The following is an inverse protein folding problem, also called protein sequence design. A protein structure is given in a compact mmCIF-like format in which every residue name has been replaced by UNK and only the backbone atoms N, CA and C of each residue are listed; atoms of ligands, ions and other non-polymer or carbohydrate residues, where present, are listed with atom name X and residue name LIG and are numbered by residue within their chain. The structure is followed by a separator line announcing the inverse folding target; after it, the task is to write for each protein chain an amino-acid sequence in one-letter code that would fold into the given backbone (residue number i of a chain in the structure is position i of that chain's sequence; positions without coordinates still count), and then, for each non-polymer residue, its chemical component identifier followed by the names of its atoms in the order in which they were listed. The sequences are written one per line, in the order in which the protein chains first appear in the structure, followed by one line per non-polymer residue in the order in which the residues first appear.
data_IF_883497008936
#
_entry.id   IF_883497008936
#
_cell.length_a   1.000
_cell.length_b   1.000
_cell.length_c   1.000
_cell.angle_alpha   90.00
_cell.angle_beta   90.00
_cell.angle_gamma   90.00
#
_symmetry.space_group_name_H-M   'P 1'
#
loop_
_entity.id
_entity.type
_entity.pdbx_description
1 polymer ?
#
# COMPACT_ATOMS: atom_id res chain seq x y z
N UNK A 1 14.97 -7.51 4.71
CA UNK A 1 13.92 -7.76 5.35
C UNK A 1 13.04 -8.89 5.09
N UNK A 2 12.82 -9.33 3.83
CA UNK A 2 12.80 -10.60 3.29
C UNK A 2 14.24 -11.08 2.49
N UNK A 3 14.54 -12.51 2.53
CA UNK A 3 15.21 -13.13 2.43
C UNK A 3 15.28 -13.65 0.85
N UNK A 4 15.72 -14.76 -0.07
CA UNK A 4 15.86 -15.76 -0.81
C UNK A 4 14.82 -16.84 -0.63
N UNK A 5 13.76 -16.83 -1.29
CA UNK A 5 13.24 -17.75 -1.21
C UNK A 5 11.96 -17.93 0.07
N UNK A 6 11.92 -16.98 0.71
CA UNK A 6 10.39 -16.41 1.89
C UNK A 6 9.66 -16.05 0.89
N UNK A 7 8.36 -16.12 1.13
CA UNK A 7 7.18 -16.29 0.65
C UNK A 7 6.02 -14.48 0.93
N UNK A 8 5.86 -13.93 -0.11
CA UNK A 8 4.94 -12.96 0.34
C UNK A 8 3.78 -13.20 -0.13
N UNK A 9 2.34 -12.32 0.53
CA UNK A 9 1.43 -12.77 0.92
C UNK A 9 0.73 -11.03 0.09
N UNK A 10 -0.19 -11.95 -0.80
CA UNK A 10 -0.54 -10.69 -1.57
C UNK A 10 -2.55 -10.72 -1.80
N UNK A 11 -3.35 -10.21 -1.83
CA UNK A 11 -4.62 -10.46 -1.53
C UNK A 11 -5.33 -9.62 -3.23
N UNK A 12 -5.80 -10.96 -3.90
CA UNK A 12 -5.90 -10.91 -5.08
C UNK A 12 -7.05 -11.14 -5.77
N UNK A 13 -7.74 -9.91 -6.31
CA UNK A 13 -6.66 -9.57 -7.12
C UNK A 13 -6.40 -8.55 -7.22
N UNK A 14 -4.96 -8.38 -7.20
CA UNK A 14 -3.89 -7.07 -6.97
C UNK A 14 -3.66 -6.21 -8.14
N UNK A 15 -2.38 -5.26 -7.83
CA UNK A 15 -1.87 -4.61 -9.13
C UNK A 15 -1.03 -5.86 -9.59
N UNK A 16 -0.76 -5.92 -10.82
CA UNK A 16 0.24 -7.25 -11.04
C UNK A 16 1.76 -6.61 -11.02
N UNK A 17 1.72 -5.23 -11.13
CA UNK A 17 3.56 -5.44 -10.71
C UNK A 17 4.24 -5.90 -9.41
N UNK A 18 3.21 -5.80 -8.41
CA UNK A 18 3.19 -6.99 -7.36
C UNK A 18 3.95 -8.08 -7.36
N UNK A 19 3.46 -8.86 -8.54
CA UNK A 19 3.89 -10.34 -8.87
C UNK A 19 5.66 -10.42 -9.43
N UNK A 20 5.63 -9.45 -10.30
CA UNK A 20 7.21 -8.97 -11.22
C UNK A 20 7.85 -8.78 -9.41
N UNK A 21 7.35 -7.59 -9.06
CA UNK A 21 8.73 -7.03 -7.56
C UNK A 21 8.76 -8.68 -7.30
N UNK A 22 8.03 -9.34 -6.32
CA UNK A 22 8.14 -10.65 -5.81
C UNK A 22 9.12 -11.20 -6.52
N UNK A 23 8.68 -12.18 -7.79
CA UNK A 23 9.31 -12.75 -8.34
C UNK A 23 10.64 -12.49 -8.94
N UNK A 24 10.65 -11.11 -9.20
CA UNK A 24 12.10 -10.74 -9.61
C UNK A 24 13.41 -10.93 -8.88
N UNK A 25 12.96 -10.98 -7.29
CA UNK A 25 13.93 -10.53 -5.81
C UNK A 25 13.85 -12.13 -5.57
N UNK A 26 13.59 -13.26 -6.15
CA UNK A 26 13.62 -14.55 -6.09
C UNK A 26 12.88 -14.79 -4.71
N UNK A 27 11.95 -14.22 -4.81
CA UNK A 27 10.67 -14.73 -3.44
C UNK A 27 9.42 -15.33 -4.07
N UNK A 28 8.70 -15.96 -3.26
CA UNK A 28 7.77 -17.06 -3.89
C UNK A 28 6.16 -15.99 -3.57
N UNK A 29 5.02 -16.39 -4.59
CA UNK A 29 3.80 -15.46 -4.13
C UNK A 29 2.91 -15.94 -3.40
N UNK A 30 2.30 -16.10 -1.67
CA UNK A 30 1.18 -16.65 -1.69
C UNK A 30 0.48 -15.65 -2.10
N UNK A 31 -1.04 -16.30 -2.60
CA UNK A 31 -2.07 -15.99 -3.10
C UNK A 31 -3.27 -15.69 -1.93
N UNK A 32 -3.74 -14.61 -1.37
CA UNK A 32 -5.00 -14.84 -0.38
C UNK A 32 -6.23 -13.93 -1.03
N UNK A 33 -6.70 -14.94 -2.08
CA UNK A 33 -8.07 -14.52 -3.12
C UNK A 33 -9.12 -13.55 -2.46
N UNK A 34 -9.85 -12.33 -2.45
CA UNK A 34 -11.00 -11.65 -2.39
C UNK A 34 -12.18 -12.29 -2.89
N UNK A 35 -13.01 -12.38 -2.00
CA UNK A 35 -14.30 -13.04 -1.76
C UNK A 35 -15.17 -11.66 -2.72
N UNK A 36 -15.96 -12.04 -4.10
CA UNK A 36 -16.26 -11.34 -4.72
C UNK A 36 -17.73 -11.84 -4.40
N UNK A 37 -18.63 -11.15 -4.02
CA UNK A 37 -20.34 -11.27 -4.00
C UNK A 37 -20.96 -9.89 -3.90
N UNK A 38 -22.30 -10.02 -4.42
CA UNK A 38 -23.17 -8.78 -4.89
C UNK A 38 -22.71 -7.42 -5.32
N UNK A 39 -21.60 -7.66 -6.27
CA UNK A 39 -20.92 -6.01 -6.23
C UNK A 39 -19.72 -5.37 -5.60
N UNK A 40 -19.12 -6.16 -4.37
CA UNK A 40 -18.51 -5.97 -3.73
C UNK A 40 -17.36 -7.19 -3.12
N UNK A 41 -16.12 -6.61 -3.24
CA UNK A 41 -14.86 -7.59 -2.32
C UNK A 41 -15.04 -7.67 -1.38
N UNK A 42 -14.52 -8.44 -0.47
CA UNK A 42 -14.35 -8.35 0.81
C UNK A 42 -12.87 -9.65 1.48
N UNK A 43 -12.33 -9.28 2.54
CA UNK A 43 -11.53 -10.23 2.96
C UNK A 43 -11.79 -11.45 3.58
N UNK A 44 -11.10 -12.78 2.81
CA UNK A 44 -11.42 -14.34 3.81
C UNK A 44 -10.23 -13.99 4.66
N UNK A 45 -10.76 -13.78 5.67
CA UNK A 45 -9.86 -14.05 7.18
C UNK A 45 -9.44 -15.14 7.32
N UNK A 46 -9.90 -16.50 7.00
CA UNK A 46 -9.95 -17.92 7.18
C UNK A 46 -8.29 -17.86 6.58
N UNK A 47 -8.63 -17.97 4.82
CA UNK A 47 -7.57 -18.21 4.16
C UNK A 47 -6.56 -17.57 4.00
N UNK A 48 -6.61 -16.02 4.70
CA UNK A 48 -5.57 -14.91 4.89
C UNK A 48 -4.53 -15.46 5.88
N UNK A 49 -5.36 -15.92 7.12
CA UNK A 49 -4.82 -16.38 8.11
C UNK A 49 -4.05 -17.53 7.98
N UNK A 50 -4.57 -18.61 7.15
CA UNK A 50 -3.73 -19.77 6.31
C UNK A 50 -2.49 -19.04 6.05
N UNK A 51 -2.64 -18.20 5.06
CA UNK A 51 -1.31 -18.14 4.79
C UNK A 51 -0.76 -17.33 5.40
N UNK A 52 -1.05 -16.65 6.27
CA UNK A 52 0.18 -15.79 7.06
C UNK A 52 0.85 -16.57 7.94
N UNK A 53 0.01 -17.90 8.11
CA UNK A 53 0.90 -18.80 9.17
C UNK A 53 1.70 -20.07 8.41
N UNK A 54 1.81 -19.64 7.06
CA UNK A 54 2.98 -20.31 6.36
C UNK A 54 4.25 -19.69 7.47
N UNK A 55 4.93 -21.16 7.32
CA UNK A 55 6.61 -20.76 8.34
C UNK A 55 7.47 -19.97 7.65
N UNK A 56 7.35 -19.52 6.34
CA UNK A 56 8.06 -18.70 5.09
C UNK A 56 7.41 -17.84 4.54
N UNK A 57 6.17 -17.26 5.17
CA UNK A 57 5.61 -15.71 5.45
C UNK A 57 6.15 -15.43 5.77
N UNK A 58 6.66 -13.81 5.29
CA UNK A 58 7.51 -12.76 5.89
C UNK A 58 7.37 -11.67 5.97
N UNK A 59 6.41 -11.32 4.57
CA UNK A 59 5.71 -10.00 4.24
C UNK A 59 4.51 -10.37 3.72
N UNK A 60 3.45 -9.12 3.69
CA UNK A 60 2.14 -9.05 3.78
C UNK A 60 2.06 -7.63 2.40
N UNK A 61 2.12 -7.84 1.15
CA UNK A 61 1.69 -6.36 0.49
C UNK A 61 0.49 -6.08 0.54
N UNK A 62 0.23 -4.64 1.34
CA UNK A 62 -1.36 -4.66 1.29
C UNK A 62 -1.52 -3.32 0.59
N UNK A 63 -2.55 -3.11 -0.36
CA UNK A 63 -3.69 -2.12 -1.26
C UNK A 63 -3.51 -1.79 -0.43
N UNK A 64 -3.73 -0.32 -0.37
CA UNK A 64 -5.00 0.00 0.32
C UNK A 64 -5.01 1.78 -0.14
N UNK A 65 -5.69 2.52 -0.77
CA UNK A 65 -6.82 2.04 -1.45
C UNK A 65 -6.53 0.29 -2.33
N UNK A 66 -7.27 -0.48 -2.65
CA UNK A 66 -7.15 -1.50 -3.08
C UNK A 66 -6.96 -1.59 -4.75
N UNK A 67 -5.87 -1.29 -5.88
CA UNK A 67 -5.93 -1.71 -7.23
C UNK A 67 -6.13 -3.65 -7.69
N UNK A 68 -6.96 -3.37 -8.54
CA UNK A 68 -7.69 -2.97 -9.33
C UNK A 68 -9.11 -2.55 -8.63
N UNK A 69 -9.62 -3.27 -7.72
CA UNK A 69 -11.20 -3.68 -7.12
C UNK A 69 -11.88 -2.13 -7.00
N UNK A 70 -10.73 -1.32 -6.70
CA UNK A 70 -11.19 0.75 -5.60
C UNK A 70 -11.85 0.26 -4.51
N UNK A 71 -11.35 -0.29 -3.41
CA UNK A 71 -11.73 -0.73 -2.16
C UNK A 71 -11.08 -0.38 -1.31
N UNK A 72 -11.42 0.43 -0.09
CA UNK A 72 -10.82 1.27 0.91
C UNK A 72 -10.97 0.41 2.16
N UNK A 73 -9.95 -0.04 2.89
CA UNK A 73 -10.25 -0.91 3.81
C UNK A 73 -10.53 -0.17 4.87
N UNK A 74 -11.89 -0.41 5.80
CA UNK A 74 -12.32 0.42 7.18
C UNK A 74 -10.94 0.19 8.50
N UNK A 75 -10.89 0.91 9.20
CA UNK A 75 -9.75 0.53 10.42
C UNK A 75 -10.21 -0.86 11.16
N UNK A 76 -11.44 -1.19 11.42
CA UNK A 76 -11.81 -2.43 11.88
C UNK A 76 -10.81 -3.67 11.15
N UNK A 77 -11.14 -3.77 9.76
CA UNK A 77 -10.73 -4.61 8.66
C UNK A 77 -8.92 -4.45 8.55
N UNK A 78 -8.77 -3.04 9.00
CA UNK A 78 -6.95 -2.87 8.88
C UNK A 78 -6.37 -3.14 10.11
N UNK A 79 -6.87 -3.10 11.14
CA UNK A 79 -7.14 -3.77 12.83
C UNK A 79 -6.65 -5.14 12.95
N UNK A 80 -7.54 -6.01 12.27
CA UNK A 80 -7.18 -7.17 12.16
C UNK A 80 -6.11 -7.80 11.41
N UNK A 81 -5.96 -7.15 10.00
CA UNK A 81 -4.82 -7.43 9.39
C UNK A 81 -3.79 -7.19 9.93
N UNK A 82 -3.59 -6.70 10.79
CA UNK A 82 -2.62 -6.07 11.67
C UNK A 82 -2.43 -7.21 12.52
N UNK A 83 -3.41 -7.10 13.28
CA UNK A 83 -3.13 -8.25 14.24
C UNK A 83 -2.72 -9.72 13.76
N UNK A 84 -3.12 -10.37 12.76
CA UNK A 84 -2.83 -11.63 12.36
C UNK A 84 -1.67 -11.77 11.72
N UNK A 85 -1.00 -10.45 10.81
CA UNK A 85 0.50 -9.97 10.35
C UNK A 85 1.73 -10.02 11.56
N UNK A 86 1.22 -9.31 12.79
CA UNK A 86 1.98 -9.49 14.19
C UNK A 86 1.82 -11.16 14.73
N UNK A 87 0.66 -11.97 14.81
CA UNK A 87 0.77 -12.92 15.59
C UNK A 87 1.35 -13.96 14.93
N UNK A 88 1.53 -13.96 13.19
CA UNK A 88 2.67 -14.64 12.43
C UNK A 88 3.62 -14.11 12.29
N UNK A 89 4.15 -13.12 12.54
CA UNK A 89 5.38 -12.23 12.53
C UNK A 89 5.70 -11.71 10.88
N UNK A 90 4.64 -11.65 10.27
CA UNK A 90 4.84 -11.47 9.01
C UNK A 90 4.60 -9.71 8.88
N UNK A 91 5.52 -9.09 8.55
CA UNK A 91 5.58 -7.49 8.23
C UNK A 91 4.97 -7.31 7.27
N UNK A 92 3.97 -6.44 7.32
CA UNK A 92 3.20 -5.00 6.62
C UNK A 92 3.82 -4.34 5.86
N UNK A 93 3.64 -4.37 4.20
CA UNK A 93 4.42 -3.13 3.26
C UNK A 93 3.10 -2.78 3.17
N UNK A 94 2.49 -1.55 3.35
CA UNK A 94 1.37 -0.60 2.88
C UNK A 94 1.41 0.41 1.72
N UNK A 95 0.64 -0.34 0.69
CA UNK A 95 1.14 0.88 -0.46
C UNK A 95 -0.29 1.32 -0.56
N UNK A 96 -0.01 2.81 -0.11
CA UNK A 96 -1.00 3.55 -0.19
C UNK A 96 -0.91 5.18 -1.36
N UNK A 97 -0.39 4.23 -2.17
CA UNK A 97 -0.39 5.72 -3.63
C UNK A 97 -1.35 6.15 -3.97
N UNK A 98 -2.43 5.68 -3.79
CA UNK A 98 -3.53 6.24 -4.10
C UNK A 98 -4.70 6.48 -2.89
N UNK A 99 -3.72 7.30 -1.78
CA UNK A 99 -4.92 7.59 -0.50
C UNK A 99 -5.57 8.61 -0.62
N UNK A 100 -5.25 9.67 -1.40
CA UNK A 100 -5.83 11.20 -1.76
C UNK A 100 -7.01 11.11 -2.60
N UNK A 101 -7.27 9.77 -3.14
CA UNK A 101 -7.69 9.75 -4.68
C UNK A 101 -8.91 8.77 -4.47
N UNK A 102 -9.50 9.50 -3.20
CA UNK A 102 -10.86 8.97 -2.67
C UNK A 102 -12.01 9.87 -2.77
N UNK A 103 -13.19 9.13 -2.60
CA UNK A 103 -14.53 9.61 -2.59
C UNK A 103 -14.67 11.00 -2.09
N UNK A 104 -15.04 12.02 -2.65
CA UNK A 104 -15.27 13.45 -1.83
C UNK A 104 -16.00 12.78 -0.67
N UNK A 105 -15.40 13.85 0.79
CA UNK A 105 -15.89 13.65 1.97
C UNK A 105 -16.00 12.40 2.58
N UNK A 106 -15.18 11.31 2.09
CA UNK A 106 -14.58 10.02 2.56
C UNK A 106 -13.45 9.60 2.64
N UNK A 107 -13.33 9.62 4.61
CA UNK A 107 -12.18 9.75 5.38
C UNK A 107 -11.17 8.01 5.10
N UNK A 108 -10.02 8.27 4.63
CA UNK A 108 -8.88 7.66 3.96
C UNK A 108 -8.21 7.26 5.94
N UNK A 109 -8.21 5.79 6.21
CA UNK A 109 -6.91 5.42 7.37
C UNK A 109 -5.84 5.06 7.20
N UNK A 110 -5.10 5.78 7.39
CA UNK A 110 -3.48 5.32 7.27
C UNK A 110 -3.36 3.73 7.99
N UNK A 111 -2.36 2.70 7.56
CA UNK A 111 -2.59 1.59 8.39
C UNK A 111 -1.46 2.02 9.55
N UNK A 112 -0.96 2.14 8.86
CA UNK A 112 0.75 3.34 10.52
C UNK A 112 -0.53 3.77 11.62
N UNK A 113 -1.85 4.10 11.44
CA UNK A 113 -2.43 4.95 12.57
C UNK A 113 -3.62 4.42 12.91
N UNK A 114 -3.58 2.82 13.07
CA UNK A 114 -4.89 2.29 12.89
C UNK A 114 -4.02 1.94 14.57
N UNK A 115 -3.43 1.46 14.97
CA UNK A 115 -3.23 0.76 16.67
C UNK A 115 -1.67 0.88 16.15
N UNK A 116 -1.02 0.37 18.09
CA UNK A 116 0.61 0.34 17.64
C UNK A 116 1.33 -0.81 17.13
N UNK A 117 0.41 -1.85 17.00
CA UNK A 117 0.77 -3.29 16.78
C UNK A 117 0.96 -2.73 15.30
N UNK A 118 -0.15 -1.78 14.42
CA UNK A 118 0.05 -1.66 13.01
C UNK A 118 1.01 -0.70 12.27
N UNK A 119 1.22 0.11 13.76
CA UNK A 119 2.78 1.25 13.58
C UNK A 119 4.09 0.54 13.38
N UNK A 120 4.50 -0.58 14.24
CA UNK A 120 5.92 -0.92 14.74
C UNK A 120 5.89 -1.93 14.12
N UNK A 121 4.36 -2.36 13.18
CA UNK A 121 5.14 -3.59 11.96
C UNK A 121 4.78 -3.26 10.93
N UNK A 122 4.72 -2.27 10.44
CA UNK A 122 4.66 -1.80 8.93
C UNK A 122 5.69 -0.65 8.18
N UNK A 123 5.75 -0.73 7.07
CA UNK A 123 6.46 -0.08 6.15
C UNK A 123 5.13 0.29 5.03
N UNK A 124 5.09 2.21 5.15
CA UNK A 124 3.83 2.29 4.44
C UNK A 124 4.36 3.23 3.03
N UNK A 125 4.29 3.01 1.95
CA UNK A 125 4.74 3.62 0.84
C UNK A 125 3.82 4.12 -0.39
N UNK A 126 4.13 5.29 0.09
CA UNK A 126 3.43 6.75 -0.75
C UNK A 126 3.74 7.83 -1.59
N UNK A 127 3.15 8.55 -2.34
CA UNK A 127 4.00 9.12 -3.31
C UNK A 127 2.84 10.12 -3.77
N UNK A 128 3.05 11.73 -4.68
CA UNK A 128 2.42 12.46 -5.35
C UNK A 128 1.76 11.65 -6.61
N UNK A 129 2.69 11.37 -6.67
CA UNK A 129 2.64 10.99 -8.66
C UNK A 129 1.48 10.40 -9.03
N UNK A 130 0.42 9.57 -8.26
CA UNK A 130 -0.90 8.96 -8.62
C UNK A 130 -1.85 10.49 -8.84
N UNK A 131 -1.40 10.91 -7.13
CA UNK A 131 -2.33 12.17 -6.56
C UNK A 131 -2.50 13.42 -7.73
N UNK A 132 -1.18 13.82 -8.08
CA UNK A 132 -0.73 15.41 -8.98
C UNK A 132 -0.16 14.56 -10.18
N UNK A 133 -0.80 13.54 -10.78
CA UNK A 133 -0.08 13.38 -12.01
C UNK A 133 1.50 13.74 -12.21
N UNK A 134 2.32 13.16 -11.52
CA UNK A 134 3.69 13.61 -11.35
C UNK A 134 4.45 11.99 -11.78
N UNK A 135 3.68 11.11 -12.22
CA UNK A 135 4.82 9.67 -12.33
C UNK A 135 5.86 9.85 -12.95
N UNK A 136 5.87 10.67 -13.91
CA UNK A 136 7.88 11.02 -14.97
C UNK A 136 8.73 11.62 -13.86
N UNK A 137 8.44 11.94 -12.38
CA UNK A 137 9.18 12.29 -11.55
C UNK A 137 9.95 11.07 -10.41
N UNK A 138 9.51 9.97 -10.80
CA UNK A 138 9.68 8.64 -10.43
C UNK A 138 10.05 8.86 -8.96
N UNK A 139 9.00 9.20 -8.34
CA UNK A 139 9.34 9.32 -6.64
C UNK A 139 8.52 9.24 -5.54
N UNK A 140 8.81 8.82 -4.49
CA UNK A 140 7.92 8.19 -3.54
C UNK A 140 8.93 8.58 -2.17
N UNK A 141 7.56 8.24 -0.63
CA UNK A 141 8.51 8.33 0.11
C UNK A 141 7.87 7.34 1.07
N UNK A 142 8.93 6.58 1.57
CA UNK A 142 8.83 5.44 2.74
C UNK A 142 8.87 5.80 4.09
N UNK A 143 7.87 5.57 4.78
CA UNK A 143 7.67 6.16 6.01
C UNK A 143 7.87 5.08 6.75
N UNK A 144 8.41 4.70 8.05
CA UNK A 144 8.53 3.38 8.29
C UNK A 144 8.74 3.64 10.21
N UNK A 145 7.84 4.04 10.56
CA UNK A 145 8.03 4.36 12.41
C UNK A 145 8.69 3.58 13.48
N UNK A 146 8.89 2.69 13.08
CA UNK A 146 9.65 1.44 14.08
C UNK A 146 11.29 1.71 13.63
N UNK A 147 12.11 2.49 14.58
CA UNK A 147 13.33 2.90 13.99
C UNK A 147 14.35 1.71 13.35
N UNK A 148 14.08 0.79 14.06
CA UNK A 148 15.10 -0.25 13.60
C UNK A 148 14.80 -1.10 12.47
N UNK A 149 13.49 -0.89 12.20
CA UNK A 149 13.10 -1.41 10.71
C UNK A 149 13.22 -0.13 9.71
N UNK A 150 13.41 0.20 10.29
CA UNK A 150 13.80 2.06 9.19
C UNK A 150 15.45 1.93 8.92
N UNK A 151 15.98 1.72 9.48
CA UNK A 151 17.05 1.46 9.37
C UNK A 151 17.65 0.36 8.48
N UNK A 152 17.03 -0.74 8.45
CA UNK A 152 17.28 -1.84 7.29
C UNK A 152 16.86 -1.24 6.16
N UNK A 153 15.19 -0.54 6.41
CA UNK A 153 15.12 0.08 4.81
C UNK A 153 16.21 0.65 4.46
N UNK A 154 16.35 1.92 5.15
CA UNK A 154 17.15 3.06 4.61
C UNK A 154 18.66 2.41 4.02
N UNK A 155 19.30 1.25 4.95
CA UNK A 155 20.40 0.63 4.06
C UNK A 155 19.66 -0.08 3.25
N UNK A 156 18.75 -0.38 2.88
CA UNK A 156 18.56 -1.81 1.25
C UNK A 156 18.21 -0.64 0.32
N UNK A 157 17.49 0.45 0.84
CA UNK A 157 17.51 1.60 -0.29
C UNK A 157 18.97 2.35 -0.95
N UNK A 158 19.55 2.55 0.16
CA UNK A 158 21.04 2.76 -0.24
C UNK A 158 21.72 1.56 -0.69
N UNK A 159 21.81 0.45 -0.40
CA UNK A 159 22.51 -0.45 -1.34
C UNK A 159 22.42 -1.23 -2.65
N UNK A 160 20.94 -0.33 -3.04
CA UNK A 160 19.91 -0.53 -4.51
C UNK A 160 20.46 0.62 -5.09
N UNK A 161 21.12 2.00 -4.54
CA UNK A 161 21.29 3.09 -4.91
C UNK A 161 19.85 3.48 -5.69
N UNK A 162 18.68 3.51 -4.93
CA UNK A 162 17.61 4.39 -5.55
C UNK A 162 17.47 4.82 -4.23
N UNK A 163 18.09 5.31 -3.15
CA UNK A 163 17.76 6.69 -1.96
C UNK A 163 17.96 7.81 -2.58
N UNK A 164 18.48 8.03 -3.87
CA UNK A 164 18.70 9.41 -4.29
C UNK A 164 17.51 9.50 -5.35
N UNK A 165 16.65 10.93 -5.24
CA UNK A 165 16.05 11.14 -6.07
C UNK A 165 16.16 12.06 -7.17
N UNK A 166 15.87 12.23 -8.24
CA UNK A 166 16.34 13.19 -9.41
C UNK A 166 15.81 14.92 -8.62
N UNK A 167 16.33 15.62 -9.30
CA UNK A 167 16.85 17.02 -8.63
C UNK A 167 15.26 17.46 -8.45
N UNK A 168 13.80 17.77 -9.49
CA UNK A 168 12.40 17.60 -9.53
C UNK A 168 11.76 16.78 -8.64
N UNK A 169 12.34 15.74 -7.90
CA UNK A 169 12.05 15.13 -7.13
C UNK A 169 11.67 15.50 -5.41
N UNK A 170 12.49 16.47 -5.25
CA UNK A 170 12.37 17.01 -3.87
C UNK A 170 11.58 18.31 -4.17
N UNK A 171 12.19 18.84 -4.85
CA UNK A 171 10.58 20.63 -5.35
C UNK A 171 9.75 19.87 -5.46
N UNK A 172 9.42 19.28 -6.53
CA UNK A 172 7.84 19.33 -7.31
C UNK A 172 6.84 18.65 -6.06
N UNK A 173 7.78 17.14 -5.19
CA UNK A 173 6.13 16.47 -4.22
C UNK A 173 5.72 17.85 -3.31
N UNK A 174 7.18 18.66 -2.61
CA UNK A 174 6.81 19.88 -1.86
C UNK A 174 6.05 20.85 -2.18
N UNK A 175 5.83 21.16 -3.74
CA UNK A 175 4.83 22.08 -3.80
C UNK A 175 3.58 21.54 -4.40
N UNK A 176 3.43 20.25 -4.71
CA UNK A 176 2.42 19.46 -4.60
C UNK A 176 1.61 19.30 -3.45
N UNK A 177 1.84 19.10 -2.13
CA UNK A 177 1.63 18.39 -1.07
C UNK A 177 1.11 20.16 -0.16
N UNK A 178 2.15 20.88 -0.55
CA UNK A 178 1.84 22.34 0.97
C UNK A 178 0.86 23.24 -0.28
N UNK A 179 0.61 22.80 -1.48
CA UNK A 179 -0.02 24.46 -2.24
C UNK A 179 -1.44 23.30 -3.14
N UNK A 180 -1.45 21.64 -3.64
CA UNK A 180 -2.33 21.23 -4.59
C UNK A 180 -3.76 21.08 -3.75
N UNK A 181 -3.84 21.17 -2.85
CA UNK A 181 -5.26 20.95 -1.86
C UNK A 181 -6.45 21.27 -3.18
N UNK A 182 -6.70 22.39 -3.26
CA UNK A 182 -7.70 22.68 -4.33
C UNK A 182 -8.03 22.49 -5.20
N UNK A 183 -6.62 22.26 -5.73
CA UNK A 183 -6.41 21.49 -7.59
C UNK A 183 -6.76 19.71 -7.15
N UNK A 184 -6.76 18.95 -5.97
CA UNK A 184 -6.81 17.57 -5.78
C UNK A 184 -7.98 17.54 -5.33
N UNK A 185 -8.93 18.35 -4.50
CA UNK A 185 -10.69 18.64 -4.08
C UNK A 185 -11.16 18.58 -5.79
N UNK A 186 -10.59 19.92 -6.74
CA UNK A 186 -11.22 19.95 -8.32
C UNK A 186 -11.50 18.40 -8.74
N UNK A 187 -10.22 17.95 -8.80
CA UNK A 187 -9.91 16.47 -9.52
C UNK A 187 -10.88 15.72 -8.29
N UNK A 188 -10.96 15.01 -7.49
CA UNK A 188 -11.53 14.13 -6.72
C UNK A 188 -13.67 14.53 -7.19
N UNK A 189 -13.56 15.59 -7.25
CA UNK A 189 -14.93 16.01 -8.02
C UNK A 189 -15.33 16.40 -9.06
N UNK A 190 -14.36 15.85 -10.15
CA UNK A 190 -14.36 15.48 -11.45
C UNK A 190 -14.09 13.99 -11.59
N UNK A 191 -13.82 13.24 -10.81
CA UNK A 191 -13.42 11.72 -11.28
C UNK A 191 -14.57 11.42 -10.59
N UNK A 192 -15.34 11.77 -9.33
CA UNK A 192 -16.70 11.06 -8.92
C UNK A 192 -17.71 11.30 -9.63
N UNK A 193 -17.66 12.76 -10.66
CA UNK A 193 -18.69 12.71 -11.55
C UNK A 193 -18.46 11.74 -12.90
N UNK A 194 -17.63 11.81 -13.24
CA UNK A 194 -17.37 10.79 -14.38
C UNK A 194 -17.58 9.34 -13.79
N UNK A 195 -17.29 8.96 -12.71
CA UNK A 195 -17.56 7.65 -12.01
C UNK A 195 -19.07 7.47 -12.23
N UNK A 196 -19.92 8.32 -12.20
CA UNK A 196 -21.20 8.26 -11.96
C UNK A 196 -21.68 8.23 -13.22
N UNK A 197 -21.09 8.89 -13.92
CA UNK A 197 -21.45 8.89 -15.40
C UNK A 197 -21.52 7.14 -16.09
N UNK A 198 -20.04 6.63 -15.96
CA UNK A 198 -19.81 5.01 -16.01
C UNK A 198 -20.98 4.39 -15.54
N UNK A 199 -21.53 4.32 -14.36
CA UNK A 199 -22.42 3.96 -13.69
C UNK A 199 -23.62 3.85 -14.32
N UNK A 200 -24.04 4.75 -15.05
CA UNK A 200 -25.22 5.16 -15.63
C UNK A 200 -25.62 3.99 -16.84
#
# INVERSE_FOLDING_TARGET
MTTTAEKVVVMTPVYNIFFNSIINNGRFILESPLHYENGAYEIDFADLEEKLSDPQASLLILCNPHNPVGKIWDRGTLAKIGELCAKHHVLVLSDEIHCDLTKPGKDYVPFASVSETCRENSITCVAPTKTFNLAGLQTAAVIVPNPVLRHRVNRGLNTDEVAEPNVFAAIAPVAAFNHGAEWLDSLREYLWENRRYAEE
#
